data_IF_610166654044
#
_entry.id   IF_610166654044
#
_cell.length_a   1.000
_cell.length_b   1.000
_cell.length_c   1.000
_cell.angle_alpha   90.00
_cell.angle_beta   90.00
_cell.angle_gamma   90.00
#
_symmetry.space_group_name_H-M   'P 1'
#
loop_
_entity.id
_entity.type
_entity.pdbx_description
1 polymer ?
#
# COMPACT_ATOMS: atom_id res chain seq x y z
N UNK A 1 34.61 -34.08 -1.92
CA UNK A 1 33.60 -34.94 -0.98
C UNK A 1 32.09 -33.78 -1.38
N UNK A 2 31.66 -35.01 -2.61
CA UNK A 2 30.21 -34.05 -2.62
C UNK A 2 29.04 -34.92 -1.87
N UNK A 3 28.40 -33.51 -0.83
CA UNK A 3 27.35 -34.46 -0.05
C UNK A 3 26.34 -34.86 -0.68
N UNK A 4 25.78 -35.88 -0.45
CA UNK A 4 24.59 -36.95 -1.00
C UNK A 4 23.37 -35.47 -1.32
N UNK A 5 22.74 -35.21 -2.41
CA UNK A 5 21.21 -34.64 -2.57
C UNK A 5 20.75 -35.78 -1.28
N UNK A 6 19.57 -34.75 -1.01
CA UNK A 6 18.32 -35.54 -0.20
C UNK A 6 17.14 -35.79 -1.30
N UNK A 7 16.23 -36.90 -1.07
CA UNK A 7 15.32 -36.54 -2.41
C UNK A 7 14.25 -35.53 -2.08
N UNK A 8 14.39 -35.10 -0.86
CA UNK A 8 13.30 -33.69 -0.48
C UNK A 8 14.01 -32.55 -1.34
N UNK A 9 14.93 -32.52 -2.03
CA UNK A 9 14.94 -31.29 -3.06
C UNK A 9 14.46 -31.58 -4.63
N UNK A 10 14.47 -32.73 -4.91
CA UNK A 10 13.80 -33.07 -5.82
C UNK A 10 12.40 -33.19 -5.89
N UNK A 11 11.18 -33.05 -4.76
CA UNK A 11 10.21 -33.38 -4.70
C UNK A 11 9.71 -31.89 -4.17
N UNK A 12 10.51 -30.87 -4.38
CA UNK A 12 10.79 -29.17 -3.53
C UNK A 12 10.53 -28.58 -5.46
N UNK A 13 10.92 -29.22 -6.31
CA UNK A 13 10.92 -28.56 -8.21
C UNK A 13 9.29 -29.08 -8.32
N UNK A 14 8.61 -30.15 -7.54
CA UNK A 14 7.89 -31.28 -8.73
C UNK A 14 7.14 -29.91 -7.63
N UNK A 15 6.80 -29.54 -6.57
CA UNK A 15 6.02 -29.07 -5.51
C UNK A 15 5.75 -27.39 -6.25
N UNK A 16 7.04 -26.79 -6.50
CA UNK A 16 6.90 -25.72 -7.03
C UNK A 16 6.47 -25.44 -8.49
N UNK A 17 6.53 -26.70 -9.26
CA UNK A 17 6.04 -26.46 -10.33
C UNK A 17 4.48 -26.76 -10.24
N UNK A 18 4.00 -27.47 -9.68
CA UNK A 18 2.48 -27.90 -9.02
C UNK A 18 2.02 -26.56 -9.43
N UNK A 19 2.54 -25.77 -7.92
CA UNK A 19 2.07 -24.52 -7.45
C UNK A 19 1.97 -23.70 -8.38
N UNK A 20 3.04 -23.06 -9.31
CA UNK A 20 3.32 -22.29 -10.49
C UNK A 20 2.33 -22.48 -11.67
N UNK A 21 2.07 -23.97 -11.81
CA UNK A 21 0.98 -24.15 -12.72
C UNK A 21 -0.59 -24.07 -12.31
N UNK A 22 -1.28 -24.11 -10.97
CA UNK A 22 -2.13 -23.84 -10.62
C UNK A 22 -2.33 -21.95 -10.17
N UNK A 23 -1.36 -21.30 -9.95
CA UNK A 23 -1.10 -20.05 -9.75
C UNK A 23 -1.93 -19.49 -10.96
N UNK A 24 -1.04 -19.71 -12.41
CA UNK A 24 -0.76 -19.69 -13.94
C UNK A 24 -2.34 -20.19 -14.70
N UNK A 25 -2.88 -21.07 -14.06
CA UNK A 25 -4.41 -21.68 -14.33
C UNK A 25 -5.56 -20.38 -13.86
N UNK A 26 -5.14 -20.00 -12.37
CA UNK A 26 -6.14 -19.11 -11.35
C UNK A 26 -6.09 -18.10 -12.04
N UNK A 27 -4.70 -16.78 -12.72
CA UNK A 27 -5.01 -16.11 -13.36
C UNK A 27 -5.31 -16.00 -14.51
N UNK A 28 -5.43 -17.22 -15.55
CA UNK A 28 -5.71 -16.82 -16.96
C UNK A 28 -7.62 -17.31 -16.65
N UNK A 29 -7.47 -18.06 -15.88
CA UNK A 29 -9.37 -18.02 -15.35
C UNK A 29 -9.78 -16.42 -14.97
N UNK A 30 -8.98 -15.82 -14.19
CA UNK A 30 -9.37 -14.51 -13.98
C UNK A 30 -9.41 -13.55 -14.82
N UNK A 31 -8.73 -13.37 -15.59
CA UNK A 31 -8.47 -12.75 -16.90
C UNK A 31 -9.40 -12.94 -18.11
N UNK A 32 -9.38 -14.31 -17.89
CA UNK A 32 -11.19 -14.42 -19.08
C UNK A 32 -12.35 -14.05 -18.08
N UNK A 33 -12.47 -14.30 -17.01
CA UNK A 33 -13.69 -13.92 -16.23
C UNK A 33 -13.65 -12.44 -16.25
N UNK A 34 -12.47 -11.51 -16.15
CA UNK A 34 -12.72 -10.18 -15.93
C UNK A 34 -13.34 -9.62 -17.48
N UNK A 35 -12.54 -10.17 -18.28
CA UNK A 35 -12.79 -9.76 -20.31
C UNK A 35 -14.23 -10.00 -20.25
N UNK A 36 -14.85 -11.57 -20.13
CA UNK A 36 -16.34 -11.47 -19.88
C UNK A 36 -16.98 -10.61 -19.39
N UNK A 37 -16.83 -10.47 -18.29
CA UNK A 37 -17.36 -9.26 -17.71
C UNK A 37 -17.68 -7.34 -18.71
N UNK A 38 -16.58 -7.75 -18.99
CA UNK A 38 -16.19 -6.19 -19.52
C UNK A 38 -17.05 -6.25 -20.98
N UNK A 39 -16.78 -7.81 -21.76
CA UNK A 39 -17.59 -7.97 -22.98
C UNK A 39 -19.34 -7.27 -22.70
N UNK A 40 -19.76 -8.37 -22.09
CA UNK A 40 -20.85 -8.24 -21.13
C UNK A 40 -21.59 -7.00 -21.13
N UNK A 41 -20.86 -6.02 -20.23
CA UNK A 41 -20.60 -4.50 -19.90
C UNK A 41 -20.79 -3.25 -21.27
N UNK A 42 -20.03 -3.69 -21.90
CA UNK A 42 -19.60 -3.47 -23.52
C UNK A 42 -20.90 -3.41 -24.10
N UNK A 43 -21.26 -4.66 -23.98
CA UNK A 43 -22.68 -5.07 -25.16
C UNK A 43 -23.93 -3.77 -24.51
N UNK A 44 -24.14 -4.47 -22.90
CA UNK A 44 -25.44 -3.68 -22.35
C UNK A 44 -25.39 -2.58 -22.69
N UNK A 45 -23.81 -1.20 -22.53
CA UNK A 45 -23.66 0.23 -22.19
C UNK A 45 -24.38 0.35 -23.60
N UNK A 46 -24.03 -0.35 -24.95
CA UNK A 46 -24.22 0.29 -26.05
C UNK A 46 -25.48 0.10 -26.64
N UNK A 47 -25.84 -0.94 -26.19
CA UNK A 47 -27.71 -1.49 -26.58
C UNK A 47 -28.77 -0.53 -25.51
N UNK A 48 -28.26 -0.05 -24.59
CA UNK A 48 -28.88 1.35 -23.91
C UNK A 48 -28.40 2.64 -24.38
N UNK A 49 -28.00 2.50 -24.63
CA UNK A 49 -27.13 4.22 -25.44
C UNK A 49 -27.98 3.91 -26.79
N UNK A 50 -28.04 2.89 -27.66
CA UNK A 50 -28.78 2.85 -28.74
C UNK A 50 -30.01 3.00 -28.85
N UNK A 51 -30.90 3.19 -27.67
CA UNK A 51 -32.56 3.01 -27.05
C UNK A 51 -32.89 1.94 -27.99
N UNK A 52 -32.28 0.57 -27.72
CA UNK A 52 -32.50 -0.70 -28.06
C UNK A 52 -32.94 -1.39 -26.53
N UNK A 53 -32.59 -1.38 -25.54
CA UNK A 53 -33.12 -1.96 -24.60
C UNK A 53 -33.02 -0.86 -23.21
N UNK A 54 -34.28 -0.92 -22.80
CA UNK A 54 -34.72 -0.03 -21.80
C UNK A 54 -34.42 -0.92 -19.99
N UNK A 55 -34.58 -0.26 -19.00
CA UNK A 55 -33.73 -0.58 -17.89
C UNK A 55 -34.35 -1.94 -17.73
N UNK A 56 -35.97 -2.34 -17.64
CA UNK A 56 -36.71 -3.60 -17.35
C UNK A 56 -35.43 -4.66 -18.13
N UNK A 57 -34.88 -4.24 -19.26
CA UNK A 57 -34.07 -5.41 -20.05
C UNK A 57 -33.02 -6.33 -19.59
N UNK A 58 -32.68 -5.38 -18.79
CA UNK A 58 -31.27 -6.16 -17.86
C UNK A 58 -31.95 -6.72 -16.56
N UNK A 59 -32.97 -6.80 -16.14
CA UNK A 59 -33.52 -7.92 -14.94
C UNK A 59 -34.06 -8.77 -16.12
N UNK A 60 -34.88 -8.84 -17.05
CA UNK A 60 -34.70 -10.28 -18.17
C UNK A 60 -34.01 -10.46 -18.75
N UNK A 61 -32.70 -10.34 -18.99
CA UNK A 61 -31.59 -10.73 -19.07
C UNK A 61 -31.11 -11.92 -18.22
N UNK A 62 -31.16 -11.33 -16.88
CA UNK A 62 -30.59 -11.89 -15.24
C UNK A 62 -31.64 -13.06 -15.45
N UNK A 63 -32.85 -12.98 -15.63
CA UNK A 63 -33.68 -13.94 -14.99
C UNK A 63 -33.59 -15.20 -16.91
N UNK A 64 -33.19 -14.97 -17.93
CA UNK A 64 -33.21 -15.98 -18.85
C UNK A 64 -31.79 -16.48 -18.62
N UNK A 65 -30.82 -15.72 -18.39
CA UNK A 65 -29.52 -16.58 -17.81
C UNK A 65 -29.90 -17.48 -16.56
N UNK A 66 -30.18 -17.26 -15.79
CA UNK A 66 -30.81 -18.05 -14.68
C UNK A 66 -31.70 -19.40 -15.03
N UNK A 67 -32.11 -19.43 -16.36
CA UNK A 67 -33.00 -20.22 -16.80
C UNK A 67 -32.37 -21.34 -17.79
N UNK A 68 -31.99 -20.45 -18.20
CA UNK A 68 -30.64 -21.17 -19.27
C UNK A 68 -29.18 -21.58 -18.94
N UNK A 69 -28.85 -21.31 -18.20
CA UNK A 69 -27.38 -21.46 -17.47
C UNK A 69 -27.76 -21.99 -16.24
N UNK A 70 -28.75 -22.88 -15.74
CA UNK A 70 -28.67 -23.29 -14.45
C UNK A 70 -27.27 -23.64 -13.70
N UNK A 71 -26.72 -23.19 -12.29
CA UNK A 71 -25.49 -22.84 -11.63
C UNK A 71 -24.46 -21.84 -12.05
N UNK A 72 -25.03 -21.49 -13.26
CA UNK A 72 -23.67 -19.89 -13.23
C UNK A 72 -23.85 -18.99 -12.58
N UNK A 73 -22.90 -18.69 -11.50
CA UNK A 73 -22.75 -17.64 -10.64
C UNK A 73 -22.08 -16.19 -11.26
N UNK A 74 -22.54 -15.09 -10.91
CA UNK A 74 -22.32 -13.99 -10.92
C UNK A 74 -23.50 -13.31 -12.40
N UNK A 75 -24.18 -13.70 -12.67
CA UNK A 75 -24.78 -12.87 -13.49
C UNK A 75 -26.24 -12.48 -13.18
N UNK A 76 -26.37 -12.00 -11.97
CA UNK A 76 -27.76 -11.42 -11.32
C UNK A 76 -27.94 -10.11 -12.09
N UNK A 77 -29.02 -9.40 -11.92
CA UNK A 77 -29.47 -8.27 -12.18
C UNK A 77 -28.28 -6.89 -11.53
N UNK A 78 -28.20 -7.06 -10.56
CA UNK A 78 -27.52 -6.25 -10.11
C UNK A 78 -25.64 -5.79 -10.50
N UNK A 79 -25.08 -7.38 -10.86
CA UNK A 79 -23.91 -7.76 -10.89
C UNK A 79 -23.98 -6.91 -13.25
N UNK A 80 -24.78 -7.47 -13.33
CA UNK A 80 -24.68 -6.90 -14.90
C UNK A 80 -24.86 -5.28 -15.14
N UNK A 81 -25.30 -4.56 -13.98
CA UNK A 81 -25.26 -3.51 -13.71
C UNK A 81 -23.99 -2.66 -13.53
N UNK A 82 -23.49 -3.62 -12.63
CA UNK A 82 -21.68 -3.47 -11.84
C UNK A 82 -21.15 -3.96 -13.37
N UNK A 83 -21.30 -4.65 -14.26
CA UNK A 83 -20.59 -5.06 -15.64
C UNK A 83 -20.59 -3.94 -16.68
N UNK A 84 -21.48 -3.25 -16.45
CA UNK A 84 -21.77 -2.27 -17.36
C UNK A 84 -21.36 -0.75 -16.98
N UNK A 85 -21.53 -0.38 -15.42
CA UNK A 85 -20.61 0.45 -15.24
C UNK A 85 -19.23 0.15 -15.08
N UNK A 86 -18.66 -0.99 -14.93
CA UNK A 86 -16.90 -1.21 -14.83
C UNK A 86 -16.46 -1.13 -16.52
N UNK A 87 -17.24 -1.42 -17.69
CA UNK A 87 -17.12 -0.64 -18.54
C UNK A 87 -16.59 0.59 -18.73
N UNK A 88 -17.41 0.93 -18.61
CA UNK A 88 -18.69 2.84 -18.65
C UNK A 88 -17.06 3.74 -17.85
N UNK A 89 -16.53 2.90 -17.23
CA UNK A 89 -15.34 3.62 -16.37
C UNK A 89 -14.00 3.85 -17.08
N UNK A 90 -13.77 2.21 -17.48
CA UNK A 90 -12.28 2.27 -17.86
C UNK A 90 -12.41 1.96 -19.41
N UNK A 91 -13.16 2.31 -20.29
CA UNK A 91 -13.07 1.99 -21.34
C UNK A 91 -12.45 2.90 -22.45
N UNK A 92 -12.23 3.96 -21.82
CA UNK A 92 -11.54 5.38 -22.20
C UNK A 92 -10.04 5.40 -21.57
N UNK A 93 -9.77 4.15 -20.67
CA UNK A 93 -8.49 4.80 -19.79
C UNK A 93 -7.26 3.38 -20.31
N UNK A 94 -6.92 4.08 -21.13
CA UNK A 94 -5.41 2.42 -21.91
C UNK A 94 -4.67 1.46 -20.49
N UNK A 95 -4.50 2.65 -19.88
CA UNK A 95 -3.56 2.79 -18.90
C UNK A 95 -4.45 1.64 -17.50
N UNK A 96 -4.93 1.88 -17.12
CA UNK A 96 -5.89 1.44 -15.89
C UNK A 96 -6.90 -0.03 -16.65
N UNK A 97 -7.18 -0.13 -17.93
CA UNK A 97 -7.77 -1.10 -18.52
C UNK A 97 -7.08 -2.69 -18.49
N UNK A 98 -5.46 -2.60 -18.56
CA UNK A 98 -4.78 -3.94 -18.38
C UNK A 98 -4.45 -3.85 -16.80
N UNK A 99 -4.63 -2.65 -16.03
CA UNK A 99 -4.29 -3.39 -14.81
C UNK A 99 -5.58 -4.00 -14.01
N UNK A 100 -7.12 -3.85 -14.11
CA UNK A 100 -7.95 -4.29 -13.97
C UNK A 100 -7.91 -5.72 -14.15
N UNK A 101 -7.45 -6.33 -15.25
CA UNK A 101 -7.54 -7.60 -15.69
C UNK A 101 -6.47 -8.58 -14.68
N UNK A 102 -5.71 -7.84 -13.97
CA UNK A 102 -5.03 -8.79 -12.53
C UNK A 102 -5.46 -9.05 -11.75
N UNK A 103 -6.17 -7.92 -11.48
CA UNK A 103 -7.22 -8.19 -9.94
C UNK A 103 -8.50 -9.20 -9.77
N UNK A 104 -9.06 -9.57 -9.18
CA UNK A 104 -10.41 -10.38 -9.01
C UNK A 104 -11.02 -9.26 -9.41
N UNK A 105 -12.68 -9.82 -9.70
CA UNK A 105 -13.56 -9.06 -9.70
C UNK A 105 -14.06 -8.39 -8.27
N UNK A 106 -14.03 -9.54 -7.08
CA UNK A 106 -14.13 -8.48 -5.88
C UNK A 106 -13.25 -7.06 -5.85
N UNK A 107 -12.02 -7.04 -5.74
CA UNK A 107 -11.12 -6.08 -5.57
C UNK A 107 -11.79 -4.59 -6.86
N UNK A 108 -11.98 -5.18 -8.24
CA UNK A 108 -12.33 -4.48 -9.18
C UNK A 108 -13.52 -3.90 -8.41
N UNK A 109 -14.51 -4.26 -7.92
CA UNK A 109 -15.88 -4.02 -7.48
C UNK A 109 -15.64 -2.94 -6.54
N UNK A 110 -15.00 -3.35 -5.04
CA UNK A 110 -14.56 -2.35 -4.58
C UNK A 110 -13.87 -0.86 -4.69
N UNK A 111 -13.34 -1.24 -5.24
CA UNK A 111 -12.35 0.28 -6.48
C UNK A 111 -13.08 1.00 -7.07
N UNK A 112 -14.14 0.23 -7.96
CA UNK A 112 -14.97 1.23 -8.52
C UNK A 112 -16.43 1.28 -7.81
N UNK A 113 -16.57 1.14 -6.23
CA UNK A 113 -17.90 1.51 -6.09
C UNK A 113 -17.31 2.80 -4.59
N UNK A 114 -16.14 2.31 -4.33
CA UNK A 114 -15.52 3.39 -3.30
C UNK A 114 -14.67 4.45 -3.18
N UNK A 115 -14.01 4.24 -4.86
CA UNK A 115 -13.07 5.40 -5.75
C UNK A 115 -14.23 6.26 -6.00
N UNK A 116 -13.76 7.57 -5.86
CA UNK A 116 -14.46 8.75 -5.93
C UNK A 116 -14.02 9.35 -7.67
N UNK A 117 -12.85 9.53 -7.70
CA UNK A 117 -11.82 9.67 -8.80
C UNK A 117 -11.34 8.94 -9.87
N UNK A 118 -11.31 9.01 -10.92
CA UNK A 118 -9.90 8.14 -11.93
C UNK A 118 -8.86 8.23 -11.01
N UNK A 119 -8.22 8.82 -10.82
CA UNK A 119 -6.48 8.98 -10.13
C UNK A 119 -6.65 7.99 -8.72
N UNK A 120 -7.80 8.29 -8.30
CA UNK A 120 -7.86 7.68 -6.90
C UNK A 120 -8.07 5.91 -7.18
N UNK A 121 -8.83 5.69 -8.07
CA UNK A 121 -9.06 4.11 -8.40
C UNK A 121 -7.94 3.59 -9.07
N UNK A 122 -6.97 4.53 -9.97
CA UNK A 122 -5.75 4.22 -10.60
C UNK A 122 -4.84 3.86 -9.30
N UNK A 123 -4.14 4.50 -8.15
CA UNK A 123 -3.91 4.74 -6.93
C UNK A 123 -3.76 3.50 -6.55
N UNK A 124 -5.41 2.78 -6.43
CA UNK A 124 -5.69 1.67 -5.20
C UNK A 124 -5.57 0.14 -6.68
N UNK A 125 -5.17 0.66 -7.36
CA UNK A 125 -5.62 -0.53 -7.97
C UNK A 125 -3.80 -0.97 -8.26
N UNK A 126 -2.97 0.35 -8.87
CA UNK A 126 -1.91 0.21 -8.45
C UNK A 126 -1.08 -0.57 -7.03
N UNK A 127 -1.42 -0.18 -5.95
CA UNK A 127 -0.64 -0.65 -5.04
C UNK A 127 -1.69 -2.09 -4.42
N UNK A 128 -2.74 -2.20 -4.70
CA UNK A 128 -3.13 -3.56 -4.27
C UNK A 128 -2.63 -4.98 -5.23
N UNK A 129 -1.99 -4.41 -6.99
CA UNK A 129 -0.97 -5.24 -7.67
C UNK A 129 0.06 -5.59 -6.98
N UNK A 130 0.98 -4.55 -6.50
CA UNK A 130 2.10 -3.92 -5.95
C UNK A 130 2.47 -4.81 -4.64
N UNK A 131 1.62 -4.43 -3.87
CA UNK A 131 1.36 -5.41 -2.55
C UNK A 131 0.49 -6.45 -2.43
N UNK A 132 0.26 -6.98 -3.39
CA UNK A 132 -0.83 -7.89 -3.37
C UNK A 132 -1.85 -8.13 -2.13
N UNK A 133 -2.26 -6.97 -2.29
CA UNK A 133 -3.43 -6.98 -0.98
C UNK A 133 -4.57 -8.44 -1.38
N UNK A 134 -4.83 -9.06 -0.63
CA UNK A 134 -6.43 -9.22 -0.40
C UNK A 134 -7.10 -8.27 -0.30
N UNK A 135 -8.64 -8.98 -0.55
CA UNK A 135 -10.02 -8.02 -0.43
C UNK A 135 -9.78 -7.60 0.71
N UNK A 136 -10.01 -7.41 2.41
CA UNK A 136 -9.75 -7.38 3.12
C UNK A 136 -8.60 -6.26 3.26
N UNK A 137 -7.20 -6.23 3.06
CA UNK A 137 -6.72 -5.13 3.31
C UNK A 137 -6.64 -4.28 2.12
N UNK A 138 -7.24 -4.71 1.08
CA UNK A 138 -7.77 -3.23 -0.02
C UNK A 138 -8.94 -2.19 0.85
N UNK A 139 -9.95 -3.01 1.20
CA UNK A 139 -10.92 -2.23 2.08
C UNK A 139 -10.78 -1.86 3.30
N UNK A 140 -9.68 -2.14 3.33
CA UNK A 140 -9.32 -1.45 5.16
C UNK A 140 -8.10 -0.28 4.78
N UNK A 141 -7.50 -0.02 3.28
CA UNK A 141 -6.80 0.85 3.13
C UNK A 141 -7.97 2.25 2.30
N UNK A 142 -8.93 1.78 1.83
CA UNK A 142 -9.54 2.69 1.65
C UNK A 142 -10.41 2.92 2.35
N UNK A 143 -10.48 2.32 3.55
CA UNK A 143 -10.74 3.01 4.94
C UNK A 143 -10.35 3.97 5.74
N UNK A 144 -9.12 3.86 5.91
CA UNK A 144 -8.01 4.49 6.03
C UNK A 144 -7.40 5.94 5.49
N UNK A 145 -8.13 6.11 3.98
CA UNK A 145 -8.07 7.23 3.60
C UNK A 145 -6.34 7.31 3.03
N UNK A 146 -6.10 6.29 2.03
CA UNK A 146 -4.68 6.05 1.84
C UNK A 146 -4.23 6.75 0.81
N UNK A 147 -5.26 7.17 0.00
CA UNK A 147 -5.41 8.03 -0.84
C UNK A 147 -5.00 9.31 -0.83
N UNK A 148 -6.01 10.09 0.15
CA UNK A 148 -5.94 11.53 0.42
C UNK A 148 -4.73 11.51 1.31
N UNK A 149 -4.44 10.48 2.66
CA UNK A 149 -2.93 11.33 2.84
C UNK A 149 -1.63 11.15 2.49
N UNK A 150 -1.76 10.04 1.36
CA UNK A 150 -0.37 9.94 0.20
C UNK A 150 0.09 11.40 -0.46
N UNK A 151 -1.42 11.99 -0.55
CA UNK A 151 -1.06 13.08 -1.54
C UNK A 151 -0.71 14.27 -0.98
N UNK A 152 -1.95 14.51 0.25
CA UNK A 152 -1.84 15.81 1.43
C UNK A 152 -0.41 15.78 2.43
N UNK A 153 -0.28 14.55 2.63
CA UNK A 153 1.08 14.83 3.28
C UNK A 153 2.20 13.61 2.73
N UNK A 154 2.82 13.86 2.07
CA UNK A 154 4.02 12.78 1.14
C UNK A 154 5.24 12.82 2.28
N UNK A 155 5.48 11.71 2.08
CA UNK A 155 6.87 11.34 3.17
C UNK A 155 8.09 12.32 3.24
N UNK A 156 8.35 12.91 4.35
CA UNK A 156 9.44 14.23 4.58
C UNK A 156 10.48 12.86 4.98
N UNK A 157 11.56 13.26 3.80
CA UNK A 157 12.69 12.37 3.66
C UNK A 157 14.45 12.69 3.75
N UNK A 158 15.34 12.54 4.46
CA UNK A 158 16.51 13.39 4.68
C UNK A 158 17.10 13.50 2.86
N UNK A 159 17.84 14.50 2.51
CA UNK A 159 18.72 14.89 1.47
C UNK A 159 19.58 13.33 1.47
N UNK A 160 19.94 12.67 2.25
CA UNK A 160 20.87 11.59 2.46
C UNK A 160 20.06 10.27 2.07
N UNK A 161 18.59 10.48 2.19
CA UNK A 161 18.30 9.27 1.78
C UNK A 161 17.59 9.33 0.44
N UNK A 162 17.34 10.57 -0.03
CA UNK A 162 16.49 10.27 -1.88
C UNK A 162 18.27 10.68 -2.49
N UNK A 163 19.19 10.96 -2.12
CA UNK A 163 20.29 10.49 -2.75
C UNK A 163 20.85 9.13 -3.23
N UNK A 164 20.68 8.57 -2.04
CA UNK A 164 21.64 6.90 -1.64
C UNK A 164 20.11 5.85 -2.69
N UNK A 165 18.81 6.43 -2.26
CA UNK A 165 17.77 5.58 -2.36
C UNK A 165 16.35 6.44 -2.94
N UNK A 166 16.67 6.52 -4.67
CA UNK A 166 15.47 7.65 -5.33
C UNK A 166 14.32 6.95 -5.08
N UNK A 167 14.11 5.50 -4.87
CA UNK A 167 12.84 5.12 -5.00
C UNK A 167 12.27 4.82 -3.17
N UNK A 168 12.89 5.50 -2.29
CA UNK A 168 12.44 5.68 -1.28
C UNK A 168 11.07 5.95 -0.79
N UNK A 169 11.14 7.37 -1.46
CA UNK A 169 9.63 7.90 -1.40
C UNK A 169 8.58 7.16 -1.82
N UNK A 170 8.84 6.28 -2.64
CA UNK A 170 7.36 5.36 -2.95
C UNK A 170 7.27 4.08 -1.64
N UNK A 171 8.32 3.92 -1.05
CA UNK A 171 8.42 3.12 0.05
C UNK A 171 7.55 3.25 1.21
N UNK A 172 8.37 4.35 1.54
CA UNK A 172 8.20 4.62 3.04
C UNK A 172 6.95 5.42 2.90
N UNK A 173 6.20 5.45 3.92
CA UNK A 173 4.79 6.52 4.34
C UNK A 173 5.08 7.27 5.50
N UNK A 174 5.05 8.97 5.06
CA UNK A 174 4.38 10.14 6.22
C UNK A 174 3.68 9.42 7.58
N UNK A 175 2.78 8.69 7.42
CA UNK A 175 1.96 8.05 8.81
C UNK A 175 1.89 7.11 8.33
N UNK A 176 2.05 5.87 9.39
CA UNK A 176 1.63 4.38 9.76
C UNK A 176 0.31 4.30 10.63
N UNK A 177 -0.98 3.64 9.65
CA UNK A 177 -1.78 2.64 10.85
C UNK A 177 -1.60 1.65 11.60
N UNK A 178 -1.71 1.89 13.20
CA UNK A 178 -1.21 0.95 13.84
C UNK A 178 -3.28 0.78 14.86
N UNK A 179 -3.86 1.09 14.55
CA UNK A 179 -4.98 0.93 15.18
C UNK A 179 -5.64 -0.24 15.47
N UNK A 180 -4.90 -1.08 14.58
CA UNK A 180 -5.06 -2.46 15.04
C UNK A 180 -4.72 -2.78 16.82
N UNK A 181 -3.86 -2.45 16.98
CA UNK A 181 -3.30 -2.21 18.46
C UNK A 181 -4.17 -2.25 19.45
N UNK A 182 -5.00 -1.29 19.16
CA UNK A 182 -6.33 -1.18 20.25
C UNK A 182 -5.70 -0.48 21.59
N UNK A 183 -4.58 0.46 21.35
CA UNK A 183 -3.68 0.83 22.40
C UNK A 183 -4.60 2.38 23.25
N UNK A 184 -4.59 1.73 24.73
CA UNK A 184 -5.38 3.22 25.59
C UNK A 184 -4.56 4.07 24.91
N UNK A 185 -5.38 5.49 25.40
CA UNK A 185 -5.32 6.98 25.14
C UNK A 185 -3.64 7.09 26.46
N UNK A 186 -2.50 7.14 26.22
CA UNK A 186 -1.50 7.36 26.73
C UNK A 186 -0.84 6.06 27.32
N UNK A 187 -0.70 5.18 26.34
CA UNK A 187 0.25 4.12 25.96
C UNK A 187 1.72 4.61 26.85
N UNK A 188 2.15 3.91 26.99
CA UNK A 188 3.62 4.06 27.08
C UNK A 188 4.97 3.43 25.58
N UNK A 189 5.60 3.48 25.64
CA UNK A 189 6.75 3.44 24.42
C UNK A 189 6.63 1.57 24.46
N UNK A 190 6.48 0.85 25.75
CA UNK A 190 6.58 -0.67 26.07
C UNK A 190 5.02 -0.72 25.60
N UNK A 191 4.56 -0.25 26.12
CA UNK A 191 2.85 -0.77 25.35
C UNK A 191 2.95 -1.14 23.59
N UNK A 192 3.50 0.08 23.20
CA UNK A 192 3.71 0.29 21.50
C UNK A 192 4.40 -0.89 21.33
N UNK A 193 5.85 -0.95 21.63
CA UNK A 193 6.43 -2.15 21.64
C UNK A 193 6.18 -3.15 21.39
N UNK A 194 5.60 -3.56 22.10
CA UNK A 194 4.86 -5.05 22.31
C UNK A 194 3.80 -4.87 21.67
N UNK A 195 3.18 -4.29 21.26
CA UNK A 195 1.52 -4.11 20.47
C UNK A 195 2.14 -4.44 18.99
N UNK A 196 3.25 -3.95 18.88
CA UNK A 196 3.77 -4.14 17.22
C UNK A 196 4.21 -5.12 17.04
N UNK A 197 4.97 -5.92 17.78
CA UNK A 197 5.36 -7.40 18.22
C UNK A 197 4.47 -8.44 18.51
N UNK A 198 3.45 -8.34 18.91
CA UNK A 198 2.55 -9.13 19.12
C UNK A 198 1.46 -9.06 17.56
N UNK A 199 1.44 -8.01 17.65
CA UNK A 199 0.89 -7.83 15.86
C UNK A 199 1.74 -7.33 14.22
N UNK A 200 2.88 -8.56 14.56
CA UNK A 200 3.97 -8.22 13.81
C UNK A 200 3.34 -8.32 11.81
N UNK A 201 2.17 -9.45 12.23
CA UNK A 201 1.96 -9.67 11.04
C UNK A 201 0.87 -8.17 10.00
N UNK A 202 0.12 -7.65 10.95
CA UNK A 202 -0.74 -6.79 10.23
C UNK A 202 0.33 -5.22 10.38
N UNK A 203 1.70 -5.25 11.29
CA UNK A 203 2.50 -4.48 11.28
C UNK A 203 3.09 -4.35 10.20
N UNK A 204 3.63 -5.54 9.42
CA UNK A 204 4.10 -6.03 8.07
C UNK A 204 3.61 -5.37 7.42
N UNK A 205 2.16 -5.57 7.04
CA UNK A 205 1.26 -5.60 6.15
C UNK A 205 1.15 -3.47 6.10
N UNK A 206 1.11 -3.13 7.38
CA UNK A 206 1.24 -1.60 7.34
C UNK A 206 2.33 -0.99 6.68
N UNK A 207 3.71 -1.65 6.94
CA UNK A 207 4.53 -1.24 6.59
C UNK A 207 5.28 -1.26 4.48
N UNK A 208 4.68 -2.46 4.11
CA UNK A 208 4.77 -3.05 3.06
C UNK A 208 5.08 -4.68 2.60
N UNK A 209 5.15 -4.89 1.66
CA UNK A 209 5.43 -6.73 1.55
C UNK A 209 6.92 -6.63 1.09
N UNK A 210 7.85 -5.81 0.67
CA UNK A 210 9.43 -5.99 1.11
C UNK A 210 9.99 -5.90 2.56
N UNK A 211 9.06 -5.85 3.29
CA UNK A 211 9.87 -5.45 4.74
C UNK A 211 9.54 -6.80 5.35
N UNK A 212 11.12 -7.23 6.05
CA UNK A 212 11.38 -8.75 6.40
C UNK A 212 12.13 -8.04 8.00
N UNK A 213 11.54 -8.88 9.50
CA UNK A 213 11.58 -8.38 10.53
C UNK A 213 13.01 -9.12 10.86
N UNK A 214 14.19 -8.43 11.53
CA UNK A 214 15.66 -8.53 11.87
C UNK A 214 14.83 -9.20 13.22
N UNK A 215 14.49 -8.41 14.45
CA UNK A 215 14.60 -8.91 15.64
C UNK A 215 14.09 -7.29 16.75
N UNK A 216 13.82 -7.20 17.94
CA UNK A 216 13.52 -6.52 18.75
C UNK A 216 14.52 -6.27 19.40
N UNK A 217 14.31 -4.89 19.87
CA UNK A 217 15.37 -4.72 21.58
C UNK A 217 16.79 -4.98 20.85
N UNK A 218 16.87 -4.83 19.55
CA UNK A 218 18.34 -5.64 19.13
C UNK A 218 19.80 -4.54 19.55
N UNK A 219 20.52 -6.31 20.07
CA UNK A 219 21.54 -5.56 21.18
C UNK A 219 22.45 -4.88 19.89
N UNK A 220 23.54 -4.18 20.16
CA UNK A 220 24.03 -3.15 19.83
C UNK A 220 25.08 -2.71 20.60
N UNK A 221 26.60 -3.14 20.24
CA UNK A 221 27.51 -2.76 20.98
C UNK A 221 28.82 -1.73 20.71
N UNK A 222 28.90 -0.61 21.04
CA UNK A 222 29.82 0.50 20.85
C UNK A 222 30.48 1.04 22.21
N UNK A 223 31.89 0.90 21.85
CA UNK A 223 32.65 1.34 22.85
C UNK A 223 32.88 0.90 24.05
N UNK A 224 32.33 -0.78 24.15
CA UNK A 224 32.26 -1.61 25.44
C UNK A 224 30.75 -1.06 26.00
N UNK A 225 29.82 -0.01 25.43
CA UNK A 225 28.49 -0.31 26.44
C UNK A 225 27.73 -0.95 25.57
N UNK A 226 26.87 -1.38 26.05
CA UNK A 226 25.21 -2.14 25.39
C UNK A 226 24.22 -1.15 25.40
N UNK A 227 24.16 -0.86 24.16
CA UNK A 227 22.63 -0.05 23.38
C UNK A 227 21.68 -1.25 23.27
N UNK A 228 20.25 -0.96 22.99
CA UNK A 228 19.42 -1.68 22.08
C UNK A 228 18.53 -0.56 21.40
N UNK A 229 18.18 -0.83 19.86
CA UNK A 229 17.53 -0.51 18.85
C UNK A 229 16.18 -1.19 19.09
N UNK A 230 15.20 -0.51 19.49
CA UNK A 230 13.40 -0.74 19.40
C UNK A 230 13.13 -1.72 18.15
N UNK A 231 13.27 -1.61 17.14
CA UNK A 231 12.74 -2.76 16.18
C UNK A 231 13.90 -2.68 14.46
N UNK A 232 14.75 -3.73 14.88
CA UNK A 232 15.58 -4.03 13.65
C UNK A 232 14.54 -5.05 12.29
N UNK A 233 14.68 -4.08 11.20
CA UNK A 233 14.23 -4.48 9.76
C UNK A 233 15.08 -5.05 8.75
N UNK A 234 14.80 -5.47 7.47
CA UNK A 234 15.46 -5.42 6.42
C UNK A 234 13.99 -5.30 5.14
N UNK A 235 14.97 -4.15 4.47
CA UNK A 235 14.21 -3.84 2.89
C UNK A 235 14.40 -4.79 1.57
N UNK A 236 13.93 -5.55 0.98
CA UNK A 236 14.41 -6.69 0.27
C UNK A 236 14.85 -5.58 -1.05
N UNK A 237 13.75 -4.59 -1.39
CA UNK A 237 13.66 -3.85 -2.69
C UNK A 237 14.62 -3.00 -2.74
N UNK A 238 15.27 -2.51 -1.48
CA UNK A 238 16.17 -1.43 -1.10
C UNK A 238 17.42 -1.94 -0.96
N UNK A 239 17.56 -3.60 -0.49
CA UNK A 239 18.53 -4.23 0.16
C UNK A 239 19.46 -3.82 1.09
N UNK A 240 18.88 -3.45 2.34
CA UNK A 240 19.38 -2.47 3.11
C UNK A 240 18.41 -2.93 4.64
N UNK A 241 19.75 -2.20 5.85
CA UNK A 241 18.59 -2.90 7.07
C UNK A 241 17.89 -1.44 7.61
N UNK A 242 16.58 -1.87 7.94
CA UNK A 242 15.75 -0.52 8.89
C UNK A 242 15.96 -0.46 9.96
N UNK A 243 16.09 0.49 10.43
CA UNK A 243 16.43 0.71 12.04
C UNK A 243 14.90 1.47 12.28
N UNK A 244 13.98 1.17 12.65
CA UNK A 244 12.88 1.53 13.53
C UNK A 244 12.53 1.90 14.92
N UNK A 245 13.16 3.21 15.30
CA UNK A 245 12.74 4.35 16.82
C UNK A 245 11.43 4.94 17.05
N UNK A 246 10.39 4.21 17.72
CA UNK A 246 9.68 4.30 18.80
C UNK A 246 9.23 5.31 19.65
N UNK A 247 8.85 6.51 19.52
CA UNK A 247 8.55 7.50 20.39
C UNK A 247 6.85 7.73 20.62
N UNK A 248 6.40 7.61 21.78
CA UNK A 248 5.14 7.94 21.76
C UNK A 248 4.76 9.56 22.22
N UNK A 249 5.92 10.58 22.02
CA UNK A 249 5.33 11.84 22.13
C UNK A 249 5.99 12.32 20.55
N UNK A 250 5.74 14.15 20.95
CA UNK A 250 6.06 14.52 19.64
C UNK A 250 7.60 14.23 19.43
N UNK A 251 8.01 14.29 18.15
CA UNK A 251 8.94 14.34 17.69
C UNK A 251 9.67 15.58 18.09
N UNK A 252 11.11 14.81 18.46
CA UNK A 252 12.40 15.67 19.04
C UNK A 252 13.86 15.71 18.32
N UNK A 253 14.04 16.61 18.33
CA UNK A 253 15.60 16.60 17.55
C UNK A 253 16.83 15.77 18.34
N UNK A 254 16.60 15.64 19.33
CA UNK A 254 17.76 14.40 19.74
C UNK A 254 17.28 12.94 19.39
N UNK A 255 16.47 12.90 19.05
CA UNK A 255 15.92 11.70 18.52
C UNK A 255 16.97 11.05 17.35
N UNK A 256 16.97 12.18 16.84
CA UNK A 256 18.08 12.06 15.37
C UNK A 256 19.92 11.65 16.01
N UNK A 257 20.01 12.33 16.86
CA UNK A 257 21.35 11.79 17.42
C UNK A 257 21.59 10.13 17.78
N UNK A 258 20.43 9.79 18.42
CA UNK A 258 19.95 8.34 18.69
C UNK A 258 20.37 7.31 17.76
N UNK A 259 19.49 7.65 16.69
CA UNK A 259 18.95 7.02 15.38
C UNK A 259 20.46 6.97 14.86
N UNK A 260 21.31 8.00 14.66
CA UNK A 260 22.69 8.79 13.69
C UNK A 260 23.37 7.33 14.26
N UNK A 261 23.35 7.20 15.55
CA UNK A 261 24.39 6.66 16.15
C UNK A 261 24.20 4.72 15.57
N UNK A 262 23.21 4.77 15.81
CA UNK A 262 22.33 2.68 15.26
C UNK A 262 22.59 2.83 14.15
N UNK A 263 22.75 3.71 13.39
CA UNK A 263 22.84 3.43 11.48
C UNK A 263 23.85 2.97 11.39
N UNK A 264 25.19 4.13 11.86
CA UNK A 264 26.33 4.22 12.13
C UNK A 264 27.05 2.60 12.43
N UNK A 265 26.69 2.35 13.62
CA UNK A 265 26.77 1.20 14.42
C UNK A 265 26.12 -0.16 13.35
N UNK A 266 25.02 0.08 12.92
CA UNK A 266 24.78 -1.58 11.76
C UNK A 266 25.32 -1.33 10.71
N UNK A 267 25.96 0.09 10.28
CA UNK A 267 26.68 -0.15 9.00
C UNK A 267 28.17 -0.09 8.70
N UNK A 268 28.81 -0.36 10.19
CA UNK A 268 30.33 -0.34 10.23
C UNK A 268 30.03 -2.29 10.70
N UNK A 269 29.30 -2.76 11.87
CA UNK A 269 29.16 -3.89 12.86
C UNK A 269 28.26 -4.73 12.00
N UNK A 270 27.17 -4.88 11.77
CA UNK A 270 26.24 -5.72 11.61
C UNK A 270 26.09 -5.72 9.97
N UNK A 271 26.09 -5.07 8.97
CA UNK A 271 25.64 -4.74 7.57
C UNK A 271 26.87 -5.71 6.83
N UNK A 272 26.24 -6.62 5.76
CA UNK A 272 27.20 -7.10 4.74
C UNK A 272 27.62 -6.59 3.70
N UNK A 273 28.87 -7.02 3.19
CA UNK A 273 29.43 -5.92 1.98
C UNK A 273 28.47 -5.78 0.99
N UNK A 274 27.37 -6.92 0.57
CA UNK A 274 26.30 -6.55 -0.53
C UNK A 274 25.09 -5.73 0.16
N UNK A 275 24.79 -5.91 1.40
CA UNK A 275 23.62 -4.56 1.92
C UNK A 275 24.41 -3.21 1.21
N UNK A 276 23.04 -2.38 1.25
CA UNK A 276 23.37 -0.97 1.42
C UNK A 276 23.36 -0.52 2.42
N UNK A 277 23.62 1.39 2.89
CA UNK A 277 23.40 1.73 3.67
C UNK A 277 22.29 1.73 4.80
N UNK A 278 22.20 1.42 5.93
CA UNK A 278 21.18 1.28 7.04
C UNK A 278 20.16 2.54 6.90
N UNK A 279 19.27 2.70 6.56
CA UNK A 279 18.06 3.43 6.81
C UNK A 279 17.56 3.97 8.07
N UNK A 280 17.35 4.98 8.97
CA UNK A 280 16.11 5.42 10.17
C UNK A 280 14.57 5.83 9.91
N UNK A 281 14.22 5.47 10.57
CA UNK A 281 12.37 5.57 10.75
C UNK A 281 12.57 6.04 12.26
N UNK A 282 12.23 7.21 12.24
CA UNK A 282 11.84 7.55 13.56
C UNK A 282 10.17 7.63 13.45
N UNK A 283 9.77 6.62 14.37
CA UNK A 283 7.97 6.78 14.70
C UNK A 283 7.46 7.36 15.70
N UNK A 284 6.60 8.09 15.43
CA UNK A 284 6.61 8.92 16.66
C UNK A 284 5.01 9.59 16.80
N UNK A 285 4.19 9.13 17.62
CA UNK A 285 2.91 10.15 17.72
C UNK A 285 2.68 11.22 16.71
N UNK A 286 3.14 12.11 17.02
CA UNK A 286 3.01 13.62 16.44
C UNK A 286 4.11 14.16 15.45
N UNK A 287 4.20 14.81 14.99
CA UNK A 287 5.15 15.92 14.35
C UNK A 287 4.97 16.89 13.72
N UNK A 288 5.84 17.82 13.84
CA UNK A 288 5.90 19.53 13.10
C UNK A 288 6.83 19.38 11.74
N UNK A 289 5.74 19.67 10.88
CA UNK A 289 6.51 19.55 9.36
C UNK A 289 7.57 20.51 9.18
N UNK A 290 7.72 21.47 10.15
CA UNK A 290 8.51 22.70 9.59
C UNK A 290 10.04 22.74 10.25
N UNK A 291 9.72 21.80 11.61
CA UNK A 291 10.87 21.23 12.76
C UNK A 291 11.60 19.77 11.62
N UNK A 292 10.72 18.78 11.85
CA UNK A 292 11.13 18.06 10.47
C UNK A 292 11.69 17.96 9.56
N UNK A 293 11.01 19.40 8.80
CA UNK A 293 12.30 19.85 7.70
C UNK A 293 13.30 20.24 7.83
N UNK A 294 12.93 21.22 8.81
CA UNK A 294 14.83 21.79 9.43
C UNK A 294 15.82 20.66 9.77
N UNK A 295 14.97 19.94 10.64
CA UNK A 295 16.05 18.83 11.26
C UNK A 295 16.67 18.00 10.06
N UNK A 296 15.81 17.56 8.81
CA UNK A 296 16.17 16.37 7.97
C UNK A 296 17.17 17.19 6.71
N UNK A 297 17.26 18.22 6.79
CA UNK A 297 17.54 19.59 5.79
C UNK A 297 19.49 19.61 5.44
N UNK A 298 19.88 18.88 7.52
CA UNK A 298 21.69 19.24 6.92
C UNK A 298 21.48 17.81 7.70
N UNK A 299 20.78 16.72 7.87
CA UNK A 299 21.18 15.06 8.41
C UNK A 299 21.92 14.69 7.33
N UNK A 300 23.01 14.11 7.41
CA UNK A 300 23.69 13.61 6.87
C UNK A 300 23.15 11.30 6.51
N UNK A 301 22.91 11.22 7.73
CA UNK A 301 22.13 9.88 7.94
C UNK A 301 20.83 9.90 7.20
N UNK A 302 20.62 8.49 6.31
CA UNK A 302 19.77 8.31 5.55
C UNK A 302 18.79 8.00 6.56
N UNK A 303 17.75 9.33 7.01
CA UNK A 303 16.54 8.88 7.52
C UNK A 303 15.16 9.74 7.30
N UNK A 304 14.00 8.92 7.84
CA UNK A 304 12.94 9.80 7.81
C UNK A 304 11.97 10.02 8.89
N UNK A 305 11.01 11.09 9.49
CA UNK A 305 10.25 10.68 10.47
C UNK A 305 8.88 10.66 10.00
N UNK A 306 8.07 9.59 10.35
CA UNK A 306 6.97 9.40 10.68
C UNK A 306 6.14 9.30 11.81
N UNK A 307 4.83 9.54 11.70
CA UNK A 307 3.43 9.63 12.44
C UNK A 307 3.06 8.05 12.37
N UNK A 308 2.76 7.38 13.83
CA UNK A 308 1.94 6.63 13.89
C UNK A 308 0.23 7.16 14.17
N UNK A 309 -0.61 6.20 13.90
CA UNK A 309 -2.29 6.50 14.24
C UNK A 309 -2.77 6.02 15.03
N UNK A 310 -3.44 5.88 15.76
CA UNK A 310 -4.19 4.47 16.72
C UNK A 310 -5.60 4.48 16.65
N UNK A 311 -5.88 5.79 15.26
CA UNK A 311 -7.34 5.99 15.29
C UNK A 311 -7.35 6.20 13.93
N UNK A 312 -8.47 5.86 12.95
CA UNK A 312 -8.88 6.26 11.71
C UNK A 312 -9.11 7.58 11.40
N UNK A 313 -8.50 8.22 10.33
CA UNK A 313 -8.79 9.47 10.20
C UNK A 313 -10.04 9.79 9.69
N UNK A 314 -11.08 10.37 9.64
CA UNK A 314 -12.20 11.07 9.33
C UNK A 314 -11.97 11.42 7.77
N UNK A 315 -12.33 10.03 6.96
CA UNK A 315 -11.80 10.29 5.81
C UNK A 315 -12.96 11.35 5.28
N UNK A 316 -14.23 11.67 5.07
CA UNK A 316 -14.87 12.89 4.68
C UNK A 316 -14.34 14.24 4.81
N UNK A 317 -13.75 14.69 6.31
CA UNK A 317 -12.34 15.38 6.31
C UNK A 317 -11.33 15.88 5.26
N UNK A 318 -10.59 14.26 5.45
CA UNK A 318 -10.11 14.52 4.35
C UNK A 318 -9.76 14.40 3.15
N UNK A 319 -11.25 14.04 2.36
CA UNK A 319 -11.62 14.37 1.29
C UNK A 319 -11.94 15.93 0.77
N UNK A 320 -12.96 16.65 2.03
CA UNK A 320 -12.82 17.77 1.88
C UNK A 320 -11.41 18.61 2.15
N UNK A 321 -10.61 17.99 2.27
CA UNK A 321 -9.10 18.90 2.54
C UNK A 321 -8.37 18.96 1.08
N UNK A 322 -8.69 17.51 0.69
CA UNK A 322 -7.75 17.18 -0.84
C UNK A 322 -8.72 17.77 -1.47
N UNK A 323 -9.90 17.73 -1.90
CA UNK A 323 -10.94 18.90 -2.39
C UNK A 323 -10.28 20.49 -2.87
N UNK A 324 -10.12 21.14 -1.15
CA UNK A 324 -9.72 22.40 -1.32
C UNK A 324 -8.51 22.15 -1.88
N UNK A 325 -7.42 21.14 -1.86
CA UNK A 325 -5.99 21.52 -1.97
C UNK A 325 -5.90 21.87 -3.67
N UNK A 326 -6.99 20.80 -4.44
CA UNK A 326 -6.76 20.73 -5.74
C UNK A 326 -7.50 22.26 -6.35
N UNK A 327 -8.78 23.05 -5.52
CA UNK A 327 -9.11 23.96 -6.04
C UNK A 327 -8.01 25.16 -5.65
N UNK A 328 -7.22 25.32 -4.43
CA UNK A 328 -6.38 26.25 -4.70
C UNK A 328 -4.92 26.17 -5.47
N UNK A 329 -4.71 24.50 -5.87
CA UNK A 329 -3.49 24.59 -6.57
C UNK A 329 -3.63 24.73 -8.63
N UNK A 330 -5.58 24.62 -8.80
CA UNK A 330 -5.95 25.13 -10.22
C UNK A 330 -5.03 25.83 -10.36
N UNK A 331 -4.87 26.21 -11.83
CA UNK A 331 -4.03 27.07 -12.79
C UNK A 331 -4.75 27.92 -12.54
N UNK A 332 -4.92 29.41 -12.07
CA UNK A 332 -6.17 30.46 -12.31
C UNK A 332 -6.25 30.52 -14.18
N UNK A 333 -7.39 29.93 -14.47
CA UNK A 333 -8.33 30.20 -15.81
C UNK A 333 -7.95 31.59 -16.13
N UNK A 334 -7.03 31.70 -17.21
CA UNK A 334 -6.72 33.08 -17.81
C UNK A 334 -7.63 33.50 -18.08
N UNK A 335 -8.57 34.66 -17.44
CA UNK A 335 -9.44 35.69 -18.10
C UNK A 335 -9.04 36.87 -18.62
N UNK A 336 -8.00 36.36 -19.74
CA UNK A 336 -7.11 37.49 -20.80
C UNK A 336 -8.06 37.23 -21.97
N UNK A 337 -9.40 37.20 -22.09
CA UNK A 337 -10.24 38.18 -23.54
C UNK A 337 -10.97 39.32 -23.24
N UNK A 338 -10.15 40.43 -23.62
CA UNK A 338 -11.35 41.21 -24.86
C UNK A 338 -12.24 41.80 -23.84
N UNK A 339 -11.93 42.76 -23.51
CA UNK A 339 -12.56 44.54 -24.00
C UNK A 339 -11.82 45.41 -24.02
#
# INVERSE_FOLDING_TARGET
MTAPLTPQDDFTEITQLIAAARQRAVQAVNTALIDLYWQVGKIISRKIEQAEWGDGVVAQLAGHLARTQPGLRGFTRSNLFRMRKFYETYQCDEIVAPLVRQLSWSHNIIILNQGKSPEEREFYLRLAIREQWGKRELERQLKSALFERTLLNPAKVSAALSQIYPDALGVFKDSYMVEFLDLPQGHAEVDLHQGLLQRLKDFLIELGRDFCFVGSEYPLQVGGRDFALDLLFFHRGLNCLVAIELKVGRFELEYLGKLGFYLEALDRDVKKPHEQPAIGVLLCASKDNEVVEYALSRSLSPALIAEYQTQLPDKALLQAKLHEFYILNAPDGNTGEEA
#
